data_IF_387298645853
#
_entry.id   IF_387298645853
#
_cell.length_a   1.000
_cell.length_b   1.000
_cell.length_c   1.000
_cell.angle_alpha   90.00
_cell.angle_beta   90.00
_cell.angle_gamma   90.00
#
_symmetry.space_group_name_H-M   'P 1'
#
loop_
_entity.id
_entity.type
_entity.pdbx_description
1 polymer ?
#
# COMPACT_ATOMS: atom_id res chain seq x y z
N UNK A 1 20.16 7.18 -7.17
CA UNK A 1 18.85 6.85 -6.85
C UNK A 1 18.84 5.03 -7.02
N UNK A 2 19.04 4.96 -8.03
CA UNK A 2 19.04 3.29 -8.88
C UNK A 2 20.37 2.67 -7.85
N UNK A 3 21.10 3.17 -7.85
CA UNK A 3 22.47 2.72 -6.88
C UNK A 3 21.76 2.92 -5.43
N UNK A 4 21.48 3.33 -5.03
CA UNK A 4 21.28 3.64 -3.40
C UNK A 4 20.37 2.17 -3.07
N UNK A 5 19.10 2.34 -4.26
CA UNK A 5 18.03 1.01 -3.83
C UNK A 5 18.29 -0.08 -4.29
N UNK A 6 19.39 -0.60 -4.73
CA UNK A 6 20.05 -1.83 -4.91
C UNK A 6 20.39 -2.48 -3.85
N UNK A 7 20.51 -1.96 -2.30
CA UNK A 7 21.17 -2.24 -1.16
C UNK A 7 20.16 -2.10 -0.41
N UNK A 8 18.72 -1.73 -0.73
CA UNK A 8 17.79 -1.79 0.48
C UNK A 8 16.56 -2.75 0.57
N UNK A 9 16.51 -3.30 1.67
CA UNK A 9 15.92 -4.44 2.56
C UNK A 9 14.89 -4.91 0.87
N UNK A 10 14.33 -4.03 0.32
CA UNK A 10 13.12 -4.11 -1.05
C UNK A 10 13.82 -3.75 -2.29
N UNK A 11 13.82 -4.39 -3.02
CA UNK A 11 13.87 -3.75 -4.56
C UNK A 11 12.71 -3.20 -5.33
N UNK A 12 13.10 -2.33 -5.49
CA UNK A 12 12.29 -1.11 -6.29
C UNK A 12 12.62 -0.95 -7.99
N UNK A 13 12.25 -1.96 -8.42
CA UNK A 13 12.41 -2.02 -10.14
C UNK A 13 11.80 -0.42 -11.10
N UNK A 14 11.84 -0.10 -11.63
CA UNK A 14 12.74 1.40 -12.34
C UNK A 14 10.72 1.54 -12.39
N UNK A 15 10.66 0.19 -13.14
CA UNK A 15 9.04 0.45 -14.13
C UNK A 15 7.69 0.47 -12.89
N UNK A 16 8.10 0.16 -11.95
CA UNK A 16 7.26 0.30 -10.53
C UNK A 16 7.28 1.29 -9.85
N UNK A 17 8.14 1.98 -10.33
CA UNK A 17 8.19 3.53 -9.14
C UNK A 17 6.43 4.45 -9.75
N UNK A 18 6.61 5.02 -8.39
CA UNK A 18 5.53 5.48 -8.24
C UNK A 18 5.81 6.86 -9.56
N UNK A 19 6.76 6.95 -9.27
CA UNK A 19 7.21 8.32 -10.69
C UNK A 19 6.92 8.02 -11.85
N UNK A 20 7.33 6.67 -12.45
CA UNK A 20 7.45 6.23 -13.14
C UNK A 20 5.78 5.82 -13.73
N UNK A 21 4.67 5.44 -12.73
CA UNK A 21 3.36 5.95 -13.19
C UNK A 21 3.10 7.08 -13.29
N UNK A 22 3.22 7.77 -12.72
CA UNK A 22 2.92 9.27 -12.74
C UNK A 22 3.32 9.89 -13.70
N UNK A 23 4.61 9.51 -14.44
CA UNK A 23 5.29 10.30 -15.43
C UNK A 23 4.13 9.87 -16.73
N UNK A 24 3.70 8.76 -16.78
CA UNK A 24 2.77 7.96 -17.89
C UNK A 24 1.31 7.94 -17.50
N UNK A 25 0.90 8.62 -16.88
CA UNK A 25 -0.49 9.07 -16.53
C UNK A 25 -1.63 9.51 -17.37
N UNK A 26 -1.22 10.31 -18.25
CA UNK A 26 -2.32 10.46 -19.51
C UNK A 26 -2.11 9.70 -20.21
N UNK A 27 -1.59 8.58 -20.81
CA UNK A 27 -1.34 7.58 -21.06
C UNK A 27 -2.75 6.70 -21.34
N UNK A 28 -3.14 6.10 -21.84
CA UNK A 28 -3.96 4.91 -21.71
C UNK A 28 -3.87 3.62 -21.04
N UNK A 29 -4.38 2.90 -20.47
CA UNK A 29 -3.69 1.73 -19.77
C UNK A 29 -3.60 2.02 -18.46
N UNK A 30 -3.96 2.70 -18.00
CA UNK A 30 -3.50 2.94 -16.86
C UNK A 30 -3.78 1.87 -15.34
N UNK A 31 -4.63 1.40 -15.83
CA UNK A 31 -4.93 0.33 -14.81
C UNK A 31 -4.17 -0.94 -14.90
N UNK A 32 -4.01 -1.74 -16.63
CA UNK A 32 -2.56 -2.98 -16.76
C UNK A 32 -1.24 -2.17 -16.20
N UNK A 33 -1.26 -1.03 -16.45
CA UNK A 33 0.05 -0.52 -15.99
C UNK A 33 0.53 -0.21 -14.68
N UNK A 34 -0.98 0.01 -13.27
CA UNK A 34 -0.45 -0.21 -12.05
C UNK A 34 0.04 -1.98 -12.03
N UNK A 35 -1.30 -2.64 -12.18
CA UNK A 35 -0.81 -4.24 -12.18
C UNK A 35 0.38 -4.65 -12.28
N UNK A 36 0.97 -4.39 -13.80
CA UNK A 36 2.33 -4.96 -14.13
C UNK A 36 3.34 -4.74 -13.12
N UNK A 37 3.16 -3.34 -12.45
CA UNK A 37 4.01 -2.45 -11.22
C UNK A 37 4.24 -3.34 -10.73
N UNK A 38 3.23 -4.01 -9.69
CA UNK A 38 3.05 -4.38 -8.59
C UNK A 38 3.46 -6.13 -9.10
N UNK A 39 3.51 -6.73 -10.07
CA UNK A 39 3.49 -7.52 -10.49
C UNK A 39 5.25 -8.06 -10.44
N UNK A 40 5.94 -7.12 -11.20
CA UNK A 40 7.04 -6.78 -11.29
C UNK A 40 8.18 -6.38 -9.54
N UNK A 41 7.13 -5.68 -9.27
CA UNK A 41 7.49 -5.34 -7.65
C UNK A 41 7.69 -6.42 -6.63
N UNK A 42 6.45 -7.72 -6.90
CA UNK A 42 6.38 -9.06 -6.39
C UNK A 42 7.78 -9.30 -6.91
N UNK A 43 7.77 -9.85 -7.80
CA UNK A 43 9.10 -10.59 -8.67
C UNK A 43 10.37 -10.25 -8.20
N UNK A 44 10.74 -9.11 -8.24
CA UNK A 44 12.08 -8.60 -7.61
C UNK A 44 12.24 -8.28 -5.90
N UNK A 45 11.13 -9.17 -4.92
CA UNK A 45 11.20 -9.01 -4.26
C UNK A 45 11.23 -10.73 -3.62
N UNK A 46 10.68 -11.03 -4.58
CA UNK A 46 10.43 -12.97 -4.34
C UNK A 46 9.40 -13.02 -3.03
N UNK A 47 9.81 -13.88 -1.90
CA UNK A 47 9.17 -14.76 -0.78
C UNK A 47 8.86 -13.42 -0.17
N UNK A 48 9.37 -11.86 -0.05
CA UNK A 48 9.48 -10.82 1.20
C UNK A 48 7.77 -10.24 1.28
N UNK A 49 7.50 -10.55 -0.08
CA UNK A 49 5.96 -9.72 -0.80
C UNK A 49 4.68 -10.87 -0.36
N UNK A 50 5.64 -12.27 0.30
CA UNK A 50 4.23 -13.28 0.13
C UNK A 50 4.38 -13.76 1.72
N UNK A 51 3.18 -14.06 1.68
CA UNK A 51 3.19 -14.57 3.39
C UNK A 51 1.98 -16.14 2.85
N UNK A 52 2.18 -17.22 3.98
CA UNK A 52 1.42 -18.53 4.02
C UNK A 52 1.33 -18.90 1.85
N UNK A 53 2.19 -18.87 1.22
CA UNK A 53 2.32 -18.76 -0.12
C UNK A 53 1.29 -17.93 -0.66
N UNK A 54 0.89 -16.72 -0.36
CA UNK A 54 -0.12 -16.01 -1.19
C UNK A 54 0.57 -14.53 -1.13
N UNK A 55 0.34 -14.02 -2.45
CA UNK A 55 1.34 -12.88 -2.80
C UNK A 55 0.39 -11.25 -2.46
N UNK A 56 0.93 -10.20 -1.26
CA UNK A 56 0.68 -9.42 -0.77
C UNK A 56 -0.50 -8.68 -1.92
N UNK A 57 0.06 -8.21 -3.45
CA UNK A 57 -0.75 -7.85 -4.02
C UNK A 57 -2.03 -8.68 -5.07
N UNK A 58 -2.16 -9.98 -4.86
CA UNK A 58 -2.86 -11.24 -5.78
C UNK A 58 -4.10 -10.67 -5.48
N UNK A 59 -5.03 -9.99 -4.80
CA UNK A 59 -6.36 -9.94 -4.57
C UNK A 59 -6.45 -8.77 -5.09
N UNK A 60 -6.01 -7.74 -5.44
CA UNK A 60 -5.64 -5.85 -6.03
C UNK A 60 -5.73 -6.45 -7.76
N UNK A 61 -6.34 -5.80 -8.47
CA UNK A 61 -6.55 -5.30 -9.69
C UNK A 61 -7.07 -4.03 -10.08
N UNK A 62 -6.12 -2.93 -10.72
CA UNK A 62 -6.74 -1.65 -10.90
C UNK A 62 -7.17 -2.00 -12.41
N UNK A 63 -7.05 -3.25 -13.13
CA UNK A 63 -7.49 -3.38 -14.24
C UNK A 63 -9.40 -4.05 -14.64
N UNK A 64 -9.79 -3.77 -13.55
CA UNK A 64 -11.12 -4.39 -12.80
C UNK A 64 -11.93 -3.58 -13.54
N UNK A 65 -13.38 -4.19 -14.38
CA UNK A 65 -14.26 -3.85 -14.38
C UNK A 65 -15.12 -3.16 -13.58
N UNK A 66 -14.95 -3.14 -12.07
CA UNK A 66 -15.15 -2.87 -11.34
C UNK A 66 -15.11 -0.40 -10.51
N UNK A 67 -14.02 -0.55 -11.50
CA UNK A 67 -13.94 1.35 -11.80
C UNK A 67 -14.75 1.60 -13.20
N UNK A 68 -15.18 0.97 -13.74
CA UNK A 68 -15.75 1.48 -15.14
C UNK A 68 -15.32 0.81 -16.37
N UNK A 69 -16.03 1.63 -17.36
CA UNK A 69 -15.48 1.49 -18.83
C UNK A 69 -13.66 2.03 -18.88
N UNK A 70 -12.65 1.62 -20.02
CA UNK A 70 -11.56 1.92 -20.08
C UNK A 70 -10.92 3.07 -19.89
N UNK A 71 -12.01 4.58 -20.15
CA UNK A 71 -11.77 5.47 -20.47
C UNK A 71 -12.14 5.90 -18.96
N UNK A 72 -13.31 5.41 -18.25
CA UNK A 72 -13.67 6.43 -17.23
C UNK A 72 -12.66 5.22 -16.11
N UNK A 73 -11.89 4.27 -15.88
CA UNK A 73 -11.43 3.92 -15.42
C UNK A 73 -9.94 4.58 -15.20
N UNK A 74 -9.27 4.64 -16.66
CA UNK A 74 -8.13 5.91 -16.79
C UNK A 74 -7.99 6.67 -15.93
N UNK A 75 -9.49 7.76 -16.79
CA UNK A 75 -9.41 8.88 -15.42
C UNK A 75 -9.14 9.26 -14.01
N UNK A 76 -10.11 7.98 -13.72
CA UNK A 76 -9.82 7.90 -11.93
C UNK A 76 -8.68 7.76 -11.43
N UNK A 77 -7.70 6.62 -12.58
CA UNK A 77 -6.55 6.08 -11.98
C UNK A 77 -5.45 7.36 -11.95
N UNK A 78 -5.79 8.12 -13.34
CA UNK A 78 -5.23 9.12 -13.50
C UNK A 78 -5.14 10.20 -11.99
N UNK A 79 -6.30 10.79 -11.66
CA UNK A 79 -6.85 11.44 -11.05
C UNK A 79 -6.57 11.17 -9.46
N UNK A 80 -6.19 9.78 -9.01
CA UNK A 80 -5.98 9.11 -7.64
C UNK A 80 -4.01 9.44 -7.94
N UNK A 81 -3.55 9.37 -9.13
CA UNK A 81 -2.00 9.36 -8.99
C UNK A 81 -1.53 10.61 -8.96
N UNK A 82 -2.46 11.59 -9.68
CA UNK A 82 -2.40 12.97 -9.01
C UNK A 82 -2.58 13.48 -7.48
N UNK A 83 -3.20 12.96 -6.92
CA UNK A 83 -3.61 13.31 -5.28
C UNK A 83 -2.60 12.97 -5.14
N UNK A 84 -1.99 11.82 -5.36
CA UNK A 84 -0.78 10.84 -4.01
C UNK A 84 0.40 11.85 -4.29
N UNK A 85 0.34 12.38 -6.19
CA UNK A 85 2.10 13.55 -6.25
C UNK A 85 1.45 15.12 -5.46
N UNK A 86 0.40 15.80 -4.74
CA UNK A 86 0.74 16.84 -3.86
C UNK A 86 1.34 16.92 -2.97
N UNK A 87 1.81 18.34 -2.70
CA UNK A 87 3.09 18.68 -2.16
C UNK A 87 2.40 18.13 -0.39
N UNK A 88 1.06 17.91 -0.15
CA UNK A 88 0.15 17.97 1.10
C UNK A 88 0.61 16.06 1.39
N UNK A 89 0.86 15.44 0.31
CA UNK A 89 1.09 13.84 0.33
C UNK A 89 2.80 14.02 0.55
N UNK A 90 3.42 14.70 0.74
CA UNK A 90 4.89 14.59 0.64
C UNK A 90 5.44 13.95 2.16
N UNK A 91 5.32 12.21 1.73
CA UNK A 91 5.59 11.54 3.39
C UNK A 91 6.93 11.20 3.67
N UNK A 92 7.99 12.03 2.37
CA UNK A 92 8.92 11.49 3.12
C UNK A 92 9.55 11.92 4.31
N UNK A 93 10.39 11.19 5.42
CA UNK A 93 11.04 11.63 6.26
C UNK A 93 11.93 12.98 6.67
N UNK A 94 12.48 13.47 5.58
CA UNK A 94 12.58 14.43 6.20
C UNK A 94 11.50 15.45 5.96
N UNK A 95 10.13 15.58 6.03
CA UNK A 95 8.83 16.24 6.03
C UNK A 95 8.49 15.67 6.90
N UNK A 96 8.07 14.53 7.50
CA UNK A 96 7.09 13.48 8.88
C UNK A 96 8.13 13.41 9.72
N UNK A 97 9.40 13.57 9.80
CA UNK A 97 10.11 13.32 10.87
C UNK A 97 10.27 12.03 11.25
N UNK A 98 10.16 11.51 12.53
CA UNK A 98 9.93 10.57 12.95
C UNK A 98 8.51 9.92 13.44
N UNK A 99 7.58 10.74 12.89
CA UNK A 99 6.17 10.74 13.27
C UNK A 99 5.19 9.16 12.23
N UNK A 100 4.78 8.68 12.58
CA UNK A 100 4.70 7.38 12.06
C UNK A 100 3.37 7.58 11.40
N UNK A 101 3.49 8.47 9.94
CA UNK A 101 2.15 9.30 9.31
C UNK A 101 1.87 8.21 8.32
N UNK A 102 2.63 6.78 7.64
CA UNK A 102 2.09 6.17 6.93
C UNK A 102 1.25 4.87 7.90
N UNK A 103 2.00 4.79 9.15
CA UNK A 103 1.23 3.96 9.94
C UNK A 103 -0.34 4.42 10.39
N UNK A 104 -0.60 5.11 11.04
CA UNK A 104 -1.57 6.15 11.23
C UNK A 104 -2.95 6.60 10.73
N UNK A 105 -1.89 7.06 9.07
CA UNK A 105 -2.93 7.23 8.12
C UNK A 105 -3.65 5.81 7.55
N UNK A 106 -2.70 4.81 7.64
CA UNK A 106 -3.18 3.46 7.26
C UNK A 106 -4.28 2.32 8.36
N UNK A 107 -4.05 2.82 9.15
CA UNK A 107 -4.72 2.46 10.47
C UNK A 107 -6.12 3.10 10.63
N UNK A 108 -6.35 4.69 9.78
CA UNK A 108 -7.16 5.40 10.02
C UNK A 108 -8.17 4.52 8.88
N UNK A 109 -7.76 4.55 7.70
CA UNK A 109 -7.94 3.53 5.96
C UNK A 109 -8.99 2.75 6.70
N UNK A 110 -8.31 1.61 7.27
CA UNK A 110 -8.80 0.20 7.75
C UNK A 110 -10.07 0.43 8.88
N UNK A 111 -9.94 1.12 9.57
CA UNK A 111 -10.58 1.38 10.47
C UNK A 111 -12.25 2.35 9.60
N UNK A 112 -12.18 2.84 8.87
CA UNK A 112 -13.08 3.54 8.26
C UNK A 112 -14.08 2.48 7.38
N UNK A 113 -13.13 1.44 6.58
CA UNK A 113 -13.29 0.65 6.09
C UNK A 113 -14.19 -0.86 6.51
N UNK A 114 -13.93 -1.24 7.70
CA UNK A 114 -14.26 -1.80 8.70
C UNK A 114 -15.40 -1.43 9.51
N UNK A 115 -15.53 -0.18 9.34
CA UNK A 115 -17.14 0.42 9.78
C UNK A 115 -17.86 0.45 8.93
N UNK A 116 -17.65 0.59 7.58
CA UNK A 116 -18.67 1.04 6.57
C UNK A 116 -18.82 -0.32 5.99
N UNK A 117 -17.71 -1.75 5.98
CA UNK A 117 -18.26 -2.75 5.75
C UNK A 117 -19.40 -3.52 6.19
N UNK A 118 -20.24 -3.47 7.10
CA UNK A 118 -21.58 -4.52 6.93
C UNK A 118 -21.44 -5.74 7.54
N UNK A 119 -20.28 -6.69 7.55
CA UNK A 119 -20.44 -7.71 7.71
C UNK A 119 -20.20 -8.36 9.03
N UNK A 120 -21.25 -9.11 8.90
CA UNK A 120 -21.33 -10.14 10.18
C UNK A 120 -20.62 -11.46 10.01
N UNK A 121 -19.73 -11.42 10.81
CA UNK A 121 -18.68 -12.86 11.05
C UNK A 121 -17.69 -12.69 10.09
N UNK A 122 -16.85 -12.13 10.68
CA UNK A 122 -14.65 -12.05 9.99
C UNK A 122 -14.53 -11.58 11.98
N UNK A 123 -12.61 -11.43 11.39
CA UNK A 123 -11.88 -11.15 12.38
C UNK A 123 -12.05 -9.48 12.21
N UNK A 124 -12.46 -8.79 13.00
CA UNK A 124 -13.00 -7.25 13.80
C UNK A 124 -11.80 -6.81 13.70
N UNK A 125 -11.10 -5.36 13.02
CA UNK A 125 -10.61 -4.25 13.60
C UNK A 125 -10.61 -4.12 14.89
N UNK A 126 -9.35 -4.05 15.40
CA UNK A 126 -9.24 -3.73 16.80
C UNK A 126 -8.48 -2.49 17.03
N UNK A 127 -9.41 -2.00 17.76
CA UNK A 127 -9.58 -0.30 18.46
C UNK A 127 -8.27 -0.58 19.23
N UNK A 128 -7.09 0.62 18.88
CA UNK A 128 -6.32 0.88 19.36
C UNK A 128 -6.20 0.64 21.22
N UNK A 129 -6.68 1.02 21.47
CA UNK A 129 -7.00 1.20 22.88
C UNK A 129 -7.30 0.46 23.37
N UNK A 130 -7.65 -1.21 22.67
CA UNK A 130 -7.69 -2.37 23.08
C UNK A 130 -6.50 -2.95 22.87
N UNK A 131 -5.30 -2.57 21.50
CA UNK A 131 -4.36 -3.47 21.40
C UNK A 131 -3.10 -2.82 22.63
N UNK A 132 -3.60 -1.27 22.71
CA UNK A 132 -2.08 -1.47 23.57
C UNK A 132 -2.69 -1.71 24.81
N UNK A 133 -4.03 -1.78 25.85
CA UNK A 133 -4.25 -2.30 26.87
C UNK A 133 -3.70 -4.18 26.60
N UNK A 134 -3.84 -4.77 26.09
CA UNK A 134 -2.98 -5.99 25.78
C UNK A 134 -1.56 -5.88 25.70
N UNK A 135 -1.14 -5.77 25.10
CA UNK A 135 0.64 -5.21 25.14
C UNK A 135 0.85 -4.94 26.52
N UNK A 136 0.43 -4.28 27.15
CA UNK A 136 0.73 -3.70 28.32
C UNK A 136 0.27 -4.65 29.37
N UNK A 137 -0.63 -5.12 29.20
CA UNK A 137 -0.94 -6.68 30.02
C UNK A 137 0.02 -7.82 29.73
N UNK A 138 0.44 -7.65 28.71
CA UNK A 138 1.08 -9.21 28.25
C UNK A 138 2.74 -8.58 28.58
N UNK A 139 3.41 -7.64 28.53
CA UNK A 139 4.52 -6.92 29.06
C UNK A 139 5.22 -7.69 28.24
N UNK A 140 5.50 -7.90 26.68
CA UNK A 140 6.28 -8.38 25.57
C UNK A 140 7.73 -8.28 26.15
N UNK A 141 8.70 -9.07 26.15
CA UNK A 141 9.86 -9.09 26.43
C UNK A 141 10.84 -9.13 25.27
N UNK A 142 12.01 -8.56 25.29
CA UNK A 142 13.02 -8.81 23.92
C UNK A 142 13.87 -10.44 24.05
N UNK A 143 12.96 -11.17 22.90
CA UNK A 143 13.08 -12.40 22.71
C UNK A 143 11.85 -13.23 22.87
N UNK A 144 10.78 -12.64 23.34
CA UNK A 144 9.49 -13.63 23.32
C UNK A 144 8.63 -13.59 21.97
N UNK A 145 8.49 -15.20 21.33
CA UNK A 145 7.31 -15.17 20.44
C UNK A 145 5.97 -14.50 20.34
N UNK A 146 5.22 -13.76 20.04
CA UNK A 146 4.23 -12.88 20.14
C UNK A 146 3.68 -13.85 18.73
#
# INVERSE_FOLDING_TARGET
IEEMMKNERFVLPRESSFYTLYERRHEPGNGERIDQALHALEEANGTKLKDAGKSVFQDISFNTDKLGEEKQKNIILRELLEVFATPELDLKPSRVGGLDVIGNGYEFLIKNFAASGGQKAGEFYTPPEVSDLIAELLDPQVGDTI
#
